data_IF_395302948023
#
_entry.id   IF_395302948023
#
_cell.length_a   1.000
_cell.length_b   1.000
_cell.length_c   1.000
_cell.angle_alpha   90.00
_cell.angle_beta   90.00
_cell.angle_gamma   90.00
#
_symmetry.space_group_name_H-M   'P 1'
#
loop_
_entity.id
_entity.type
_entity.pdbx_description
1 polymer ?
#
# COMPACT_ATOMS: atom_id res chain seq x y z
N UNK A 1 16.70 -2.62 -38.58
CA UNK A 1 16.46 -3.95 -39.59
C UNK A 1 17.94 -4.23 -40.41
N UNK A 2 18.30 -5.57 -39.91
CA UNK A 2 19.29 -6.27 -40.51
C UNK A 2 19.34 -6.56 -41.90
N UNK A 3 19.84 -6.41 -42.39
CA UNK A 3 20.46 -6.70 -44.43
C UNK A 3 18.86 -7.88 -44.79
N UNK A 4 19.07 -8.67 -44.16
CA UNK A 4 18.01 -9.84 -44.12
C UNK A 4 16.80 -9.81 -43.67
N UNK A 5 16.27 -8.47 -43.53
CA UNK A 5 14.78 -8.38 -42.80
C UNK A 5 14.21 -9.36 -41.41
N UNK A 6 15.52 -9.40 -40.88
CA UNK A 6 14.89 -10.06 -39.80
C UNK A 6 14.82 -9.39 -38.42
N UNK A 7 14.31 -9.00 -37.85
CA UNK A 7 13.71 -7.77 -36.58
C UNK A 7 15.31 -8.28 -35.70
N UNK A 8 15.78 -7.15 -35.69
CA UNK A 8 17.54 -7.39 -34.83
C UNK A 8 16.47 -7.46 -33.38
N UNK A 9 17.30 -7.89 -32.17
CA UNK A 9 17.57 -7.87 -30.63
C UNK A 9 16.71 -7.16 -30.18
N UNK A 10 15.32 -6.46 -29.75
CA UNK A 10 15.16 -5.05 -28.87
C UNK A 10 16.30 -5.03 -27.90
N UNK A 11 16.79 -4.01 -28.38
CA UNK A 11 17.60 -3.18 -26.99
C UNK A 11 16.93 -2.78 -26.17
N UNK A 12 15.81 -2.11 -25.60
CA UNK A 12 15.12 -2.16 -24.88
C UNK A 12 13.32 -2.58 -24.79
N UNK A 13 12.52 -2.68 -23.74
CA UNK A 13 11.40 -2.72 -23.59
C UNK A 13 11.05 -2.05 -22.84
N UNK A 14 9.73 -1.12 -21.97
CA UNK A 14 9.35 -1.15 -20.99
C UNK A 14 9.17 -2.10 -20.31
N UNK A 15 7.75 -3.09 -20.55
CA UNK A 15 8.05 -4.61 -19.78
C UNK A 15 9.41 -4.84 -18.58
N UNK A 16 10.75 -4.69 -19.29
CA UNK A 16 11.74 -5.27 -18.80
C UNK A 16 12.03 -3.67 -17.42
N UNK A 17 11.67 -2.93 -17.79
CA UNK A 17 12.01 -1.49 -16.74
C UNK A 17 10.81 -1.15 -16.33
N UNK A 18 9.89 -2.18 -15.35
CA UNK A 18 8.96 -1.35 -14.82
C UNK A 18 9.69 -0.02 -13.70
N UNK A 19 8.42 0.57 -13.59
CA UNK A 19 8.42 1.87 -12.66
C UNK A 19 7.75 1.94 -11.76
N UNK A 20 6.61 2.53 -11.54
CA UNK A 20 5.87 2.73 -10.16
C UNK A 20 4.25 1.46 -10.50
N UNK A 21 4.47 1.00 -11.51
CA UNK A 21 3.32 0.40 -12.53
C UNK A 21 3.69 -1.44 -12.54
N UNK A 22 2.65 -2.14 -12.07
CA UNK A 22 2.97 -3.32 -13.04
C UNK A 22 1.78 -3.93 -13.74
N UNK A 23 2.25 -4.32 -15.00
CA UNK A 23 0.87 -4.55 -15.89
C UNK A 23 1.06 -6.22 -15.83
N UNK A 24 -0.03 -6.46 -16.61
CA UNK A 24 0.17 -8.27 -16.79
C UNK A 24 0.57 -8.57 -17.36
N UNK A 25 1.52 -9.68 -16.54
CA UNK A 25 2.95 -10.49 -17.86
C UNK A 25 4.35 -9.52 -17.60
N UNK A 26 3.85 -8.35 -16.67
CA UNK A 26 5.46 -7.83 -16.33
C UNK A 26 5.81 -8.64 -14.80
N UNK A 27 7.16 -8.46 -15.19
CA UNK A 27 7.79 -9.53 -13.82
C UNK A 27 8.00 -8.43 -12.92
N UNK A 28 7.82 -9.04 -11.44
CA UNK A 28 8.54 -8.89 -9.94
C UNK A 28 9.46 -10.07 -9.65
N UNK A 29 10.78 -9.74 -9.80
CA UNK A 29 12.23 -10.97 -8.90
C UNK A 29 12.96 -10.73 -9.26
N UNK A 30 13.91 -11.58 -9.78
CA UNK A 30 15.18 -11.63 -10.32
C UNK A 30 15.65 -12.11 -10.96
N UNK A 31 16.88 -12.26 -11.88
CA UNK A 31 17.34 -12.78 -13.20
C UNK A 31 18.62 -13.10 -12.18
N UNK A 32 19.31 -14.38 -11.79
CA UNK A 32 20.36 -14.92 -11.01
C UNK A 32 21.36 -14.73 -11.59
N UNK A 33 21.19 -14.88 -13.27
CA UNK A 33 22.41 -14.81 -13.97
C UNK A 33 22.83 -13.19 -14.25
N UNK A 34 22.12 -12.20 -14.35
CA UNK A 34 22.43 -11.00 -15.31
C UNK A 34 22.51 -10.30 -13.71
N UNK A 35 22.37 -10.68 -12.68
CA UNK A 35 21.63 -9.98 -11.58
C UNK A 35 20.59 -8.86 -11.68
N UNK A 36 19.88 -9.08 -12.48
CA UNK A 36 18.83 -7.65 -12.86
C UNK A 36 17.46 -8.31 -12.23
N UNK A 37 17.40 -6.81 -11.46
CA UNK A 37 16.22 -7.34 -10.48
C UNK A 37 14.72 -6.43 -11.03
N UNK A 38 13.60 -6.56 -10.62
CA UNK A 38 12.91 -6.04 -11.29
C UNK A 38 11.98 -5.72 -10.07
N UNK A 39 11.25 -4.77 -10.03
CA UNK A 39 11.01 -4.03 -8.62
C UNK A 39 9.84 -2.78 -9.05
N UNK A 40 8.90 -2.50 -8.44
CA UNK A 40 8.01 -1.03 -8.67
C UNK A 40 8.81 -0.19 -7.50
N UNK A 41 9.46 1.12 -8.17
CA UNK A 41 9.24 2.13 -6.89
C UNK A 41 8.09 3.45 -6.87
N UNK A 42 7.57 4.05 -6.11
CA UNK A 42 6.34 4.52 -5.90
C UNK A 42 6.95 5.91 -6.39
N UNK A 43 6.24 6.63 -7.26
CA UNK A 43 6.36 8.22 -6.87
C UNK A 43 6.99 8.92 -5.43
N UNK A 44 7.23 9.96 -5.73
CA UNK A 44 7.60 10.99 -4.56
C UNK A 44 6.12 12.02 -3.70
N UNK A 45 5.61 12.07 -4.56
CA UNK A 45 4.07 12.51 -4.54
C UNK A 45 3.33 12.35 -5.81
N UNK A 46 1.88 12.82 -5.66
CA UNK A 46 0.78 12.53 -6.63
C UNK A 46 0.99 12.80 -7.83
N UNK A 47 1.95 14.17 -7.90
CA UNK A 47 2.38 14.84 -9.19
C UNK A 47 3.65 15.33 -9.54
N UNK A 48 4.20 14.16 -8.18
CA UNK A 48 5.87 14.33 -8.38
C UNK A 48 6.26 12.97 -8.84
N UNK A 49 6.50 12.38 -10.23
CA UNK A 49 7.22 11.29 -10.46
C UNK A 49 9.08 11.22 -9.79
N UNK A 50 9.23 11.92 -9.16
CA UNK A 50 10.82 11.72 -9.13
C UNK A 50 10.50 10.24 -7.56
N UNK A 51 11.85 9.52 -7.33
CA UNK A 51 11.79 8.19 -7.08
C UNK A 51 11.24 8.69 -5.66
N UNK A 52 10.02 7.96 -5.63
CA UNK A 52 9.25 7.65 -3.32
C UNK A 52 9.80 6.54 -2.49
N UNK A 53 9.43 7.03 -1.52
CA UNK A 53 9.81 5.84 -0.42
C UNK A 53 9.83 4.81 -0.28
N UNK A 54 8.81 3.96 -1.67
CA UNK A 54 8.67 2.59 -1.34
C UNK A 54 8.81 2.17 -2.59
N UNK A 55 9.38 0.54 -2.31
CA UNK A 55 9.22 -0.62 -3.13
C UNK A 55 8.58 -1.59 -2.79
N UNK A 56 7.96 -2.15 -4.12
CA UNK A 56 7.44 -3.54 -4.39
C UNK A 56 8.73 -4.46 -4.72
N UNK A 57 8.28 -5.22 -4.34
CA UNK A 57 9.54 -6.49 -4.45
C UNK A 57 8.58 -7.80 -4.30
N UNK A 58 9.22 -8.77 -4.79
CA UNK A 58 8.78 -9.90 -4.55
C UNK A 58 10.14 -10.66 -4.13
N UNK A 59 9.31 -11.59 -2.69
CA UNK A 59 10.24 -12.45 -1.70
C UNK A 59 10.36 -13.46 -2.11
N UNK A 60 11.25 -14.44 -2.96
CA UNK A 60 10.86 -15.91 -3.26
C UNK A 60 10.71 -16.74 -2.46
N UNK A 61 12.07 -16.56 -1.13
CA UNK A 61 12.79 -17.71 0.22
C UNK A 61 10.89 -17.66 0.79
N UNK A 62 10.28 -16.65 1.07
CA UNK A 62 9.05 -16.71 1.75
C UNK A 62 7.72 -16.67 0.59
N UNK A 63 7.79 -16.89 -0.72
CA UNK A 63 6.82 -16.64 -1.50
C UNK A 63 5.80 -15.58 -1.10
N UNK A 64 6.08 -14.09 -1.06
CA UNK A 64 5.48 -13.25 -1.14
C UNK A 64 5.89 -12.08 -1.63
N UNK A 65 4.67 -11.32 -1.78
CA UNK A 65 5.01 -9.68 -2.22
C UNK A 65 5.72 -8.92 -0.85
N UNK A 66 6.08 -8.08 -1.01
CA UNK A 66 6.57 -7.48 0.49
C UNK A 66 6.91 -5.73 -0.19
N UNK A 67 6.34 -4.86 0.32
CA UNK A 67 6.08 -2.94 0.12
C UNK A 67 7.61 -3.33 1.59
N UNK A 68 8.14 -2.22 0.51
CA UNK A 68 9.42 -2.16 1.95
C UNK A 68 9.46 -0.24 1.84
N UNK A 69 9.74 0.11 2.82
CA UNK A 69 9.46 1.66 3.27
C UNK A 69 10.87 2.31 3.35
N UNK A 70 11.89 2.88 2.51
CA UNK A 70 13.11 3.23 2.15
C UNK A 70 14.26 2.01 2.93
N UNK A 71 13.72 1.21 2.45
CA UNK A 71 14.86 -0.05 2.53
C UNK A 71 14.13 -1.41 3.45
N UNK A 72 13.15 -0.66 4.20
CA UNK A 72 12.65 -1.16 5.48
C UNK A 72 11.78 -2.41 5.21
N UNK A 73 11.28 -3.35 5.73
CA UNK A 73 10.18 -4.01 5.34
C UNK A 73 8.72 -3.04 6.12
N UNK A 74 7.80 -3.11 5.70
CA UNK A 74 6.81 -2.46 5.72
C UNK A 74 5.08 -2.96 5.88
N UNK A 75 5.04 -3.62 4.70
CA UNK A 75 4.20 -4.76 4.70
C UNK A 75 4.26 -5.97 3.64
N UNK A 76 3.44 -6.65 4.13
CA UNK A 76 3.39 -8.08 3.20
C UNK A 76 1.87 -8.51 2.18
N UNK A 77 2.38 -9.34 1.43
CA UNK A 77 0.96 -10.11 1.12
C UNK A 77 0.65 -10.97 1.87
N UNK A 78 1.19 -11.53 2.51
CA UNK A 78 0.87 -13.15 3.87
C UNK A 78 1.40 -13.98 2.69
N UNK A 79 1.58 -15.16 3.59
CA UNK A 79 1.39 -16.33 2.36
C UNK A 79 0.66 -16.54 1.14
N UNK A 80 1.12 -17.55 0.69
CA UNK A 80 0.48 -18.07 -0.54
C UNK A 80 -0.35 -18.77 -0.45
N UNK A 81 -1.53 -18.91 -0.38
CA UNK A 81 -2.85 -20.13 0.02
C UNK A 81 -3.23 -20.46 -1.41
N UNK A 82 -3.30 -21.84 -1.55
CA UNK A 82 -3.94 -22.87 -3.02
C UNK A 82 -5.03 -22.99 -2.23
N UNK A 83 -6.36 -22.39 -3.10
CA UNK A 83 -7.48 -22.80 -2.95
C UNK A 83 -8.13 -23.07 -4.29
N UNK A 84 -8.81 -24.11 -4.30
CA UNK A 84 -9.13 -24.59 -5.33
C UNK A 84 -8.69 -24.33 -6.77
N UNK A 85 -7.38 -24.71 -6.97
CA UNK A 85 -6.39 -24.62 -7.68
C UNK A 85 -6.08 -22.75 -8.01
N UNK A 86 -6.24 -21.91 -7.03
CA UNK A 86 -5.58 -20.65 -7.20
C UNK A 86 -4.47 -20.40 -6.24
N UNK A 87 -3.99 -19.79 -6.66
CA UNK A 87 -3.17 -18.94 -5.39
C UNK A 87 -3.90 -17.72 -5.04
N UNK A 88 -3.71 -17.60 -3.81
CA UNK A 88 -4.61 -16.02 -2.63
C UNK A 88 -3.22 -15.89 -2.31
N UNK A 89 -3.37 -14.55 -1.56
CA UNK A 89 -2.32 -13.84 -0.94
C UNK A 89 -3.20 -13.35 0.59
N UNK A 90 -3.07 -13.80 1.79
CA UNK A 90 -3.66 -13.70 2.79
C UNK A 90 -4.31 -12.19 2.79
N UNK A 91 -3.43 -10.98 2.80
CA UNK A 91 -3.12 -9.67 2.84
C UNK A 91 -3.73 -8.88 1.98
N UNK A 92 -4.29 -9.01 0.67
CA UNK A 92 -4.93 -8.80 -0.56
C UNK A 92 -6.27 -8.84 -0.59
N UNK A 93 -6.66 -7.65 -1.36
CA UNK A 93 -8.01 -7.40 -1.04
C UNK A 93 -8.93 -8.31 -2.67
N UNK A 94 -9.34 -9.45 -2.18
CA UNK A 94 -9.97 -10.18 -3.28
C UNK A 94 -11.19 -9.83 -3.31
N UNK A 95 -11.78 -8.97 -2.98
CA UNK A 95 -12.90 -8.77 -2.76
C UNK A 95 -13.79 -8.77 -4.53
N UNK A 96 -12.82 -8.57 -5.61
CA UNK A 96 -13.32 -9.56 -7.13
C UNK A 96 -13.48 -10.92 -7.36
N UNK A 97 -14.05 -11.49 -6.19
CA UNK A 97 -14.08 -12.86 -5.57
C UNK A 97 -14.99 -12.59 -5.04
N UNK A 98 -16.11 -12.27 -5.93
CA UNK A 98 -17.92 -12.50 -6.48
C UNK A 98 -17.88 -13.63 -6.94
N UNK A 99 -19.27 -14.32 -6.28
CA UNK A 99 -19.96 -15.23 -6.44
C UNK A 99 -19.79 -15.73 -8.28
N UNK A 100 -18.92 -15.53 -9.25
CA UNK A 100 -19.50 -15.32 -10.20
C UNK A 100 -17.85 -14.91 -10.87
N UNK A 101 -16.51 -15.68 -9.90
CA UNK A 101 -15.03 -16.04 -10.30
C UNK A 101 -14.23 -14.96 -10.31
N UNK A 102 -12.70 -15.89 -10.55
CA UNK A 102 -11.59 -15.55 -9.71
C UNK A 102 -11.05 -14.49 -11.30
N UNK A 103 -10.67 -12.25 -10.92
CA UNK A 103 -10.59 -11.57 -11.75
C UNK A 103 -8.83 -11.98 -12.01
N UNK A 104 -8.44 -12.70 -11.20
CA UNK A 104 -6.65 -12.19 -11.45
C UNK A 104 -6.33 -13.51 -11.40
N UNK A 105 -5.44 -14.22 -11.87
CA UNK A 105 -4.44 -15.04 -11.80
C UNK A 105 -3.01 -15.10 -11.25
N UNK A 106 -2.51 -15.24 -10.71
CA UNK A 106 -1.46 -15.43 -9.82
C UNK A 106 0.00 -16.06 -10.64
N UNK A 107 1.00 -16.10 -10.84
CA UNK A 107 1.87 -16.61 -11.44
C UNK A 107 3.06 -16.52 -10.80
N UNK A 108 3.82 -18.18 -10.00
CA UNK A 108 5.15 -17.82 -9.68
C UNK A 108 6.35 -19.03 -10.81
N UNK A 109 6.92 -18.07 -11.16
CA UNK A 109 7.95 -18.79 -11.78
C UNK A 109 9.06 -19.11 -10.77
N UNK A 110 9.72 -19.95 -10.32
CA UNK A 110 10.74 -20.64 -9.62
C UNK A 110 11.44 -21.70 -10.37
N UNK A 111 12.21 -21.79 -11.40
CA UNK A 111 12.31 -23.39 -11.93
C UNK A 111 14.13 -23.12 -11.71
N UNK A 112 14.40 -24.42 -11.37
CA UNK A 112 15.79 -24.65 -11.43
C UNK A 112 16.79 -24.67 -12.56
N UNK A 113 16.17 -24.61 -13.56
CA UNK A 113 16.54 -24.56 -14.74
C UNK A 113 16.78 -23.11 -15.39
N UNK A 114 15.63 -22.57 -14.81
CA UNK A 114 15.65 -20.92 -15.54
C UNK A 114 16.24 -20.05 -14.78
N UNK A 115 17.15 -19.07 -14.88
CA UNK A 115 17.85 -18.14 -14.16
C UNK A 115 16.89 -16.94 -13.57
N UNK A 116 15.76 -16.77 -14.32
CA UNK A 116 14.80 -16.20 -13.52
C UNK A 116 13.52 -16.58 -12.67
N UNK A 117 13.56 -15.94 -11.27
CA UNK A 117 12.57 -16.25 -10.60
C UNK A 117 11.59 -15.05 -10.06
N UNK A 118 10.76 -15.11 -10.69
CA UNK A 118 9.42 -13.72 -9.91
C UNK A 118 8.49 -14.16 -10.11
N UNK A 119 7.50 -13.25 -9.77
CA UNK A 119 5.70 -13.16 -9.74
C UNK A 119 5.74 -12.54 -11.04
N UNK A 120 4.29 -12.96 -11.37
CA UNK A 120 3.52 -12.08 -12.27
C UNK A 120 2.08 -12.49 -12.01
N UNK A 121 1.24 -11.63 -12.70
CA UNK A 121 -0.10 -11.89 -12.78
C UNK A 121 -1.17 -11.55 -14.14
N UNK A 122 -2.19 -11.82 -14.61
CA UNK A 122 -2.77 -12.10 -15.41
C UNK A 122 -4.51 -11.85 -14.93
N UNK A 123 -5.07 -11.17 -15.82
CA UNK A 123 -6.64 -11.07 -15.35
C UNK A 123 -7.46 -11.50 -16.61
N UNK A 124 -8.29 -11.56 -16.31
CA UNK A 124 -9.21 -12.28 -17.43
C UNK A 124 -10.07 -11.59 -18.74
N UNK A 125 -9.85 -11.69 -19.68
CA UNK A 125 -10.50 -10.71 -20.74
C UNK A 125 -12.11 -10.39 -20.61
N UNK A 126 -12.63 -11.06 -19.90
CA UNK A 126 -14.20 -10.45 -20.13
C UNK A 126 -13.92 -9.90 -18.74
N UNK A 127 -13.64 -10.11 -17.65
CA UNK A 127 -13.76 -9.21 -16.08
C UNK A 127 -12.48 -7.50 -16.46
N UNK A 128 -12.12 -8.00 -17.09
CA UNK A 128 -11.42 -6.46 -17.55
C UNK A 128 -12.21 -5.88 -18.20
N UNK A 129 -13.37 -6.54 -19.39
CA UNK A 129 -13.47 -5.18 -19.91
C UNK A 129 -15.23 -4.93 -19.15
N UNK A 130 -15.65 -5.76 -18.12
CA UNK A 130 -16.16 -5.19 -16.83
C UNK A 130 -15.71 -4.05 -15.90
N UNK A 131 -14.88 -4.34 -15.48
CA UNK A 131 -13.97 -3.40 -14.45
C UNK A 131 -13.48 -2.26 -14.83
N UNK A 132 -13.07 -2.51 -16.09
CA UNK A 132 -12.88 -0.61 -17.16
C UNK A 132 -13.56 -0.71 -18.02
N UNK A 133 -14.92 -0.60 -18.21
CA UNK A 133 -15.73 -0.30 -19.68
C UNK A 133 -15.63 0.85 -20.80
N UNK A 134 -14.64 1.92 -19.72
CA UNK A 134 -14.65 3.06 -20.66
C UNK A 134 -13.11 3.19 -20.28
N UNK A 135 -12.33 3.74 -21.60
CA UNK A 135 -11.32 3.93 -22.14
C UNK A 135 -10.46 2.46 -22.70
N UNK A 136 -11.28 1.50 -22.65
CA UNK A 136 -10.49 -0.07 -23.08
C UNK A 136 -8.89 -0.04 -22.24
N UNK A 137 -9.83 0.09 -20.91
CA UNK A 137 -8.45 0.56 -20.00
C UNK A 137 -8.28 -1.53 -19.51
N UNK A 138 -6.95 -1.44 -19.12
CA UNK A 138 -6.66 -2.38 -18.82
C UNK A 138 -6.04 -2.33 -17.43
N UNK A 139 -6.16 -3.51 -16.88
CA UNK A 139 -5.67 -3.49 -15.27
C UNK A 139 -4.05 -3.30 -15.64
N UNK A 140 -4.18 -2.48 -14.30
CA UNK A 140 -2.40 -1.85 -14.24
C UNK A 140 -2.21 -1.98 -12.21
N UNK A 141 -1.30 -1.95 -12.07
CA UNK A 141 -1.38 -2.38 -10.57
C UNK A 141 -0.55 -1.25 -10.15
N UNK A 142 -0.69 0.28 -9.08
CA UNK A 142 0.27 0.60 -9.07
C UNK A 142 0.63 1.15 -7.59
N UNK A 143 1.87 1.35 -7.46
CA UNK A 143 2.57 1.28 -6.06
C UNK A 143 2.30 2.88 -5.96
N UNK A 144 0.87 3.53 -5.03
CA UNK A 144 1.34 4.34 -4.73
C UNK A 144 2.05 5.23 -3.59
N UNK A 145 2.14 6.65 -3.80
CA UNK A 145 3.08 7.05 -3.55
C UNK A 145 2.74 7.25 -1.44
N UNK A 146 1.71 6.53 -0.95
CA UNK A 146 1.57 6.93 0.28
C UNK A 146 1.97 5.29 0.69
N UNK A 147 1.78 4.28 -0.35
CA UNK A 147 2.46 3.00 0.30
C UNK A 147 1.42 1.87 -0.30
N UNK A 148 0.16 2.15 -0.52
CA UNK A 148 -0.83 1.00 -1.08
C UNK A 148 -0.76 0.44 -2.63
N UNK A 149 -1.09 -0.37 -3.36
CA UNK A 149 -1.20 -1.00 -4.48
C UNK A 149 -2.55 -0.65 -5.01
N UNK A 150 -2.60 -0.14 -5.77
CA UNK A 150 -3.95 -0.21 -6.18
C UNK A 150 -3.98 -0.60 -7.78
N UNK A 151 -4.82 -1.01 -8.36
CA UNK A 151 -5.41 -1.09 -9.84
C UNK A 151 -7.06 -0.07 -10.12
N UNK A 152 -5.73 0.92 -10.73
CA UNK A 152 -6.74 2.00 -10.90
C UNK A 152 -7.04 2.76 -9.43
N UNK A 153 -8.55 2.64 -9.60
CA UNK A 153 -9.35 3.77 -8.22
C UNK A 153 -9.45 2.30 -7.28
N UNK A 154 -9.55 0.78 -7.64
CA UNK A 154 -9.78 -0.04 -6.68
C UNK A 154 -8.16 -0.40 -5.77
N UNK A 155 -8.57 -0.52 -4.57
CA UNK A 155 -7.60 -1.24 -3.76
C UNK A 155 -6.96 -2.47 -3.65
N UNK A 156 -6.14 -2.98 -4.18
CA UNK A 156 -5.35 -4.29 -4.04
C UNK A 156 -4.83 -4.87 -2.70
N UNK A 157 -4.56 -4.03 -2.09
CA UNK A 157 -4.24 -4.37 -0.36
C UNK A 157 -5.40 -3.49 0.33
N UNK A 158 -5.74 -4.15 1.59
CA UNK A 158 -6.33 -3.82 2.54
C UNK A 158 -6.00 -2.11 3.29
N UNK A 159 -4.83 -2.60 3.08
CA UNK A 159 -4.69 -0.55 4.75
C UNK A 159 -3.79 0.26 3.75
N UNK A 160 -4.15 1.43 4.61
CA UNK A 160 -3.91 2.47 4.42
C UNK A 160 -2.71 3.17 4.89
N UNK A 161 -2.44 2.91 5.89
CA UNK A 161 -1.01 3.42 6.77
C UNK A 161 -0.40 2.15 7.41
N UNK A 162 0.35 1.44 7.54
CA UNK A 162 1.22 0.89 8.51
C UNK A 162 1.35 1.00 9.92
N UNK A 163 1.20 2.03 10.15
CA UNK A 163 1.53 2.71 11.42
C UNK A 163 0.72 2.76 12.63
N UNK A 164 0.51 1.88 13.45
CA UNK A 164 -0.19 2.35 14.63
C UNK A 164 -0.74 0.75 15.15
N UNK A 165 -1.79 0.42 16.01
CA UNK A 165 -2.12 -0.93 16.48
C UNK A 165 -3.21 -1.24 15.91
N UNK A 166 -3.13 -2.69 15.42
CA UNK A 166 -4.10 -4.04 14.75
C UNK A 166 -3.88 -3.74 13.36
N UNK A 167 -2.62 -3.23 13.08
CA UNK A 167 -2.35 -3.03 11.60
C UNK A 167 -1.75 -4.97 10.93
N UNK A 168 -1.43 -5.11 12.08
CA UNK A 168 -0.80 -6.80 11.89
C UNK A 168 -1.42 -7.41 10.78
N UNK A 169 -3.08 -7.68 10.79
CA UNK A 169 -3.62 -8.46 10.55
C UNK A 169 -4.03 -7.86 9.17
N UNK A 170 -4.02 -6.52 8.32
CA UNK A 170 -3.90 -6.19 7.33
C UNK A 170 -2.23 -6.55 6.15
N UNK A 171 -1.28 -7.06 7.12
CA UNK A 171 -0.02 -7.23 6.83
C UNK A 171 1.16 -6.40 6.82
N UNK A 172 0.73 -5.21 7.74
CA UNK A 172 1.72 -4.42 7.62
C UNK A 172 2.72 -5.14 9.07
N UNK A 173 3.99 -4.92 8.28
CA UNK A 173 5.10 -5.23 9.46
C UNK A 173 5.12 -4.99 11.14
N UNK A 174 5.46 -5.90 11.89
CA UNK A 174 5.34 -5.26 13.22
C UNK A 174 6.22 -4.27 13.21
N UNK A 175 5.59 -2.75 13.60
CA UNK A 175 7.05 -1.70 13.97
C UNK A 175 7.55 -1.94 15.71
N UNK A 176 8.51 -1.09 16.17
CA UNK A 176 9.35 -0.95 17.31
C UNK A 176 7.85 0.24 17.77
N UNK A 177 7.45 -0.37 19.22
CA UNK A 177 6.35 0.98 19.91
C UNK A 177 7.64 1.41 20.70
N UNK A 178 7.26 2.39 20.38
CA UNK A 178 7.67 3.82 21.41
C UNK A 178 7.27 3.25 22.95
N UNK A 179 7.63 3.72 23.74
CA UNK A 179 7.47 3.70 25.44
C UNK A 179 6.19 4.13 25.51
N UNK A 180 5.69 5.30 24.94
CA UNK A 180 4.78 6.16 24.91
C UNK A 180 3.57 5.93 24.52
N UNK A 181 3.92 5.05 23.98
CA UNK A 181 2.14 4.62 22.68
C UNK A 181 1.88 3.33 23.28
N UNK A 182 0.86 3.13 23.76
CA UNK A 182 -0.08 2.19 24.42
C UNK A 182 -0.70 1.13 23.26
N UNK A 183 -1.08 -0.13 23.61
CA UNK A 183 -1.61 -1.17 22.77
C UNK A 183 -3.21 -0.49 21.89
N UNK A 184 -3.51 0.39 22.46
CA UNK A 184 -4.84 0.72 21.77
C UNK A 184 -4.94 2.27 20.80
N UNK A 185 -3.64 2.78 20.64
CA UNK A 185 -3.47 3.75 19.90
C UNK A 185 -3.25 3.57 18.45
N UNK A 186 -4.27 4.56 17.66
CA UNK A 186 -4.02 3.95 16.50
C UNK A 186 -4.12 6.04 15.80
N UNK A 187 -3.58 6.34 14.10
CA UNK A 187 -4.22 7.54 13.73
C UNK A 187 -5.85 7.47 13.11
N UNK A 188 -6.22 8.71 13.47
CA UNK A 188 -7.35 8.52 12.96
C UNK A 188 -7.74 9.80 12.16
N UNK A 189 -8.10 9.81 10.78
CA UNK A 189 -8.58 11.12 10.27
C UNK A 189 -9.39 11.69 10.67
N UNK A 190 -9.70 12.76 11.14
CA UNK A 190 -10.57 14.10 11.75
C UNK A 190 -10.49 15.33 11.37
N UNK A 191 -11.78 15.82 10.88
CA UNK A 191 -11.79 17.40 10.45
C UNK A 191 -11.63 18.23 11.75
N UNK A 192 -11.16 19.13 11.70
CA UNK A 192 -11.11 19.86 13.12
C UNK A 192 -9.74 20.95 13.52
N UNK A 193 -9.08 21.06 14.47
CA UNK A 193 -7.96 21.82 14.49
C UNK A 193 -7.68 21.34 15.84
N UNK A 194 -6.47 21.34 16.54
CA UNK A 194 -5.62 21.44 17.73
C UNK A 194 -5.54 23.00 18.26
N UNK A 195 -5.87 22.61 19.75
CA UNK A 195 -5.96 24.53 20.25
C UNK A 195 -5.93 23.86 22.10
N UNK A 196 -4.88 25.02 22.60
CA UNK A 196 -4.82 24.88 23.69
C UNK A 196 -5.97 25.34 24.32
N UNK A 197 -5.62 25.93 25.89
CA UNK A 197 -7.34 26.56 26.50
C UNK A 197 -7.63 28.06 26.06
N UNK A 198 -6.55 28.49 25.21
CA UNK A 198 -6.92 29.97 24.43
C UNK A 198 -7.18 30.08 23.06
N UNK A 199 -7.75 28.39 22.89
CA UNK A 199 -8.01 28.43 21.44
C UNK A 199 -7.22 28.85 20.46
N UNK A 200 -5.74 28.60 20.71
CA UNK A 200 -4.54 28.62 19.56
C UNK A 200 -4.11 27.74 19.62
N UNK A 201 -3.70 26.80 18.21
CA UNK A 201 -2.80 25.68 18.03
C UNK A 201 -2.00 26.13 17.03
N UNK A 202 -0.78 26.02 17.61
CA UNK A 202 0.78 26.34 16.81
C UNK A 202 1.05 24.64 15.90
N UNK A 203 1.39 24.50 14.95
CA UNK A 203 2.07 23.05 14.22
C UNK A 203 3.75 23.67 14.43
N UNK A 204 4.60 22.62 14.56
CA UNK A 204 5.87 22.53 13.82
C UNK A 204 5.75 22.13 12.45
N UNK A 205 6.51 22.88 11.81
CA UNK A 205 6.84 21.97 10.21
C UNK A 205 7.43 21.90 10.16
N UNK A 206 7.93 20.31 9.96
CA UNK A 206 9.47 19.40 9.71
C UNK A 206 9.28 19.39 8.13
N UNK A 207 11.07 19.77 8.23
CA UNK A 207 11.17 20.22 6.78
C UNK A 207 12.65 19.05 6.72
N UNK A 208 13.09 18.32 5.64
CA UNK A 208 14.48 17.06 6.00
C UNK A 208 15.82 18.53 6.16
N UNK A 209 16.66 17.61 7.08
CA UNK A 209 17.46 18.65 7.66
C UNK A 209 18.19 19.10 6.66
N UNK A 210 18.63 18.50 5.53
CA UNK A 210 19.39 19.12 4.17
C UNK A 210 19.20 19.17 3.22
N UNK A 211 17.67 19.54 3.32
CA UNK A 211 16.93 20.02 1.89
C UNK A 211 16.73 19.58 1.14
N UNK A 212 17.69 18.05 0.86
CA UNK A 212 17.36 17.57 -0.55
C UNK A 212 16.51 16.18 -0.66
N UNK A 213 16.14 15.70 0.58
CA UNK A 213 15.10 14.58 0.59
C UNK A 213 13.36 14.84 0.80
N UNK A 214 12.39 14.63 0.25
CA UNK A 214 11.38 15.27 0.41
C UNK A 214 10.75 13.99 1.38
N UNK A 215 10.04 14.49 2.52
CA UNK A 215 9.63 14.18 3.39
C UNK A 215 8.26 13.30 2.74
N UNK A 216 7.70 12.36 2.70
CA UNK A 216 6.33 11.72 2.51
C UNK A 216 5.69 12.08 3.13
N UNK A 217 4.00 11.68 3.22
CA UNK A 217 3.21 11.60 4.09
C UNK A 217 3.34 10.47 5.37
N UNK A 218 3.30 8.93 5.00
CA UNK A 218 4.56 8.14 5.78
C UNK A 218 5.70 8.40 6.60
N UNK A 219 6.29 9.48 6.13
CA UNK A 219 8.08 10.34 6.80
C UNK A 219 6.96 10.95 7.80
N UNK A 220 5.82 11.39 7.70
CA UNK A 220 5.15 12.25 9.35
C UNK A 220 4.44 11.21 10.01
N UNK A 221 4.13 10.78 9.50
CA UNK A 221 3.30 9.69 9.69
C UNK A 221 4.12 8.93 11.29
N UNK A 222 5.32 8.26 10.99
CA UNK A 222 6.33 7.47 11.23
C UNK A 222 7.10 8.52 12.22
N UNK A 223 7.42 9.66 12.35
CA UNK A 223 8.06 11.05 12.86
C UNK A 223 7.29 10.93 14.11
N UNK A 224 5.84 11.33 13.70
CA UNK A 224 4.70 11.58 14.81
C UNK A 224 4.45 10.29 15.66
N UNK A 225 4.15 9.27 15.18
CA UNK A 225 4.05 7.78 16.14
C UNK A 225 5.45 7.94 17.11
N UNK A 226 7.05 8.18 16.60
CA UNK A 226 8.04 7.83 17.35
C UNK A 226 8.64 8.84 18.62
N UNK A 227 7.72 10.13 18.51
CA UNK A 227 7.64 11.26 19.13
C UNK A 227 6.62 11.24 19.95
N UNK A 228 6.88 11.07 21.19
CA UNK A 228 6.03 10.88 22.36
C UNK A 228 5.00 12.09 22.64
N UNK A 229 5.69 13.51 21.84
CA UNK A 229 4.90 14.82 22.50
C UNK A 229 4.11 14.40 21.37
N UNK A 230 4.43 13.89 20.06
CA UNK A 230 3.51 14.14 19.21
C UNK A 230 1.47 13.84 18.98
N UNK A 231 0.58 14.24 19.05
CA UNK A 231 -0.55 14.87 19.28
C UNK A 231 -0.92 14.22 17.90
N UNK A 232 -0.76 14.61 16.82
CA UNK A 232 -1.32 13.93 15.10
C UNK A 232 -0.22 15.01 14.21
N UNK A 233 -0.46 14.75 12.89
CA UNK A 233 0.22 15.74 11.94
C UNK A 233 -0.85 15.58 10.76
N UNK A 234 -0.55 16.65 9.90
CA UNK A 234 -1.27 17.16 8.76
C UNK A 234 -0.17 17.19 7.78
N UNK A 235 -0.38 16.41 6.53
CA UNK A 235 0.20 16.50 5.33
C UNK A 235 -0.50 17.66 4.51
N UNK A 236 0.63 18.39 4.06
CA UNK A 236 0.37 19.19 2.86
C UNK A 236 0.30 18.23 1.68
N UNK A 237 -1.11 18.74 1.33
CA UNK A 237 -1.21 17.96 -0.52
C UNK A 237 -0.26 18.48 -1.73
N UNK A 238 0.49 19.25 -1.15
CA UNK A 238 0.99 20.76 -2.32
C UNK A 238 2.32 20.77 -1.54
N UNK A 239 3.82 19.80 -0.91
CA UNK A 239 4.71 20.17 -0.74
C UNK A 239 5.42 19.29 0.11
N UNK A 240 6.67 18.84 0.12
CA UNK A 240 7.81 18.56 0.97
C UNK A 240 7.50 18.60 2.27
N UNK A 241 6.84 18.13 3.06
CA UNK A 241 6.97 18.56 4.80
C UNK A 241 6.28 17.80 5.16
N UNK A 242 6.00 18.24 7.06
CA UNK A 242 5.15 17.87 7.30
C UNK A 242 4.61 19.00 8.89
N UNK A 243 3.15 18.81 9.11
CA UNK A 243 2.65 19.93 10.23
C UNK A 243 2.94 18.83 11.39
N UNK A 244 3.54 18.86 12.21
CA UNK A 244 2.80 18.58 13.25
C UNK A 244 2.66 19.12 14.75
N UNK A 245 1.77 18.54 15.47
CA UNK A 245 1.13 19.39 16.30
C UNK A 245 1.69 18.17 17.96
N UNK A 246 2.10 19.04 19.05
CA UNK A 246 2.98 18.46 19.46
C UNK A 246 2.50 18.97 21.32
N UNK A 247 2.86 18.66 22.37
CA UNK A 247 2.49 19.20 23.76
C UNK A 247 0.88 19.13 24.06
N UNK A 248 0.46 20.31 25.19
CA UNK A 248 -0.55 20.44 26.11
C UNK A 248 -1.41 20.92 24.88
N UNK A 249 -1.72 20.55 23.62
CA UNK A 249 -3.09 20.43 22.76
C UNK A 249 -4.14 19.43 22.97
N UNK A 250 -5.35 20.09 22.82
CA UNK A 250 -6.81 19.18 22.71
C UNK A 250 -6.99 19.16 21.19
N UNK A 251 -7.30 18.37 20.50
CA UNK A 251 -7.90 18.02 19.18
C UNK A 251 -9.72 18.70 19.68
N UNK A 252 -10.14 19.87 18.62
CA UNK A 252 -11.26 20.11 18.92
C UNK A 252 -11.95 19.84 16.84
N UNK A 253 -12.56 18.69 17.43
CA UNK A 253 -13.82 18.53 16.34
C UNK A 253 -14.43 18.85 15.48
N UNK A 254 -14.36 19.58 13.90
CA UNK A 254 -15.53 19.89 13.50
C UNK A 254 -16.35 19.31 12.39
N UNK A 255 -17.48 18.81 12.93
CA UNK A 255 -18.40 17.88 12.23
C UNK A 255 -19.13 18.44 10.56
N UNK A 256 -18.84 19.83 10.58
CA UNK A 256 -19.19 20.36 9.72
C UNK A 256 -18.30 20.11 8.35
N UNK A 257 -17.58 19.16 8.31
CA UNK A 257 -16.48 19.01 7.79
C UNK A 257 -15.85 20.34 6.73
N UNK A 258 -16.05 21.59 6.98
CA UNK A 258 -15.07 22.24 6.54
C UNK A 258 -13.85 22.76 6.95
N UNK A 259 -13.65 21.82 8.15
CA UNK A 259 -11.83 22.31 8.64
C UNK A 259 -11.21 21.27 7.93
N UNK A 260 -9.94 21.48 7.95
CA UNK A 260 -8.60 20.35 7.29
C UNK A 260 -9.01 19.58 7.77
N UNK A 261 -8.09 18.20 7.12
CA UNK A 261 -8.25 16.80 7.89
C UNK A 261 -6.93 16.42 8.14
N UNK A 262 -6.80 16.11 9.58
CA UNK A 262 -5.55 15.76 10.35
C UNK A 262 -5.63 14.15 10.77
N UNK A 263 -4.67 14.05 10.62
CA UNK A 263 -4.31 12.71 11.43
C UNK A 263 -3.87 12.65 12.87
N UNK A 264 -4.57 12.12 13.86
CA UNK A 264 -5.10 12.17 15.21
C UNK A 264 -4.62 11.14 16.01
N UNK A 265 -3.63 11.38 16.90
CA UNK A 265 -3.27 9.89 17.68
C UNK A 265 -4.62 9.55 18.40
N UNK A 266 -5.38 8.70 18.46
CA UNK A 266 -6.80 8.51 19.59
C UNK A 266 -6.50 6.57 19.95
N UNK A 267 -6.88 6.63 20.85
CA UNK A 267 -7.20 5.43 21.59
C UNK A 267 -8.87 4.93 21.21
N UNK A 268 -9.72 5.63 20.25
CA UNK A 268 -10.66 5.07 19.79
C UNK A 268 -10.55 3.70 19.18
N UNK A 269 -11.41 3.05 19.08
CA UNK A 269 -11.60 2.09 17.91
C UNK A 269 -11.51 2.11 16.63
N UNK A 270 -10.50 1.90 15.80
CA UNK A 270 -11.11 1.97 14.28
C UNK A 270 -12.67 1.60 13.61
N UNK A 271 -13.13 2.61 12.89
CA UNK A 271 -14.23 1.94 12.82
C UNK A 271 -14.31 0.51 11.92
N UNK A 272 -13.21 -0.12 11.10
CA UNK A 272 -12.97 -1.02 10.50
C UNK A 272 -13.20 -1.80 11.02
N UNK A 273 -12.40 -2.30 12.45
CA UNK A 273 -13.38 -3.22 13.51
C UNK A 273 -14.50 -4.41 12.72
N UNK A 274 -15.52 -3.18 12.69
CA UNK A 274 -16.89 -3.78 12.53
C UNK A 274 -16.93 -4.52 10.57
N UNK A 275 -16.50 -4.02 10.22
CA UNK A 275 -16.38 -4.32 8.74
C UNK A 275 -15.76 -5.92 8.63
N UNK A 276 -14.91 -6.19 9.58
CA UNK A 276 -14.34 -7.46 9.18
C UNK A 276 -15.35 -8.57 10.12
N UNK A 277 -15.98 -8.15 11.38
CA UNK A 277 -17.08 -8.71 12.12
C UNK A 277 -18.21 -9.07 11.23
N UNK A 278 -18.79 -7.88 10.66
CA UNK A 278 -19.87 -8.37 9.67
C UNK A 278 -19.74 -8.93 8.67
N UNK A 279 -18.39 -9.19 8.31
CA UNK A 279 -18.04 -10.00 7.30
C UNK A 279 -17.90 -11.57 7.68
N UNK A 280 -17.36 -11.87 8.33
CA UNK A 280 -17.62 -13.08 9.10
C UNK A 280 -18.55 -13.63 9.24
N UNK A 281 -19.28 -12.97 10.05
CA UNK A 281 -20.94 -12.99 10.31
C UNK A 281 -21.24 -13.83 8.67
N UNK A 282 -21.45 -12.84 7.73
CA UNK A 282 -21.96 -13.26 6.29
C UNK A 282 -21.32 -14.49 5.81
N UNK A 283 -19.87 -14.96 6.13
CA UNK A 283 -19.36 -16.41 5.56
C UNK A 283 -20.03 -17.25 6.29
N UNK A 284 -20.19 -17.14 7.99
CA UNK A 284 -20.44 -17.78 8.70
C UNK A 284 -22.19 -18.43 8.62
N UNK A 285 -22.63 -17.67 8.34
CA UNK A 285 -24.54 -17.54 7.37
C UNK A 285 -24.33 -18.63 6.11
N UNK A 286 -23.51 -18.11 5.16
CA UNK A 286 -23.84 -18.90 4.06
C UNK A 286 -22.86 -20.22 4.42
N UNK A 287 -22.04 -20.72 5.02
CA UNK A 287 -21.70 -21.52 5.41
C UNK A 287 -22.92 -22.56 6.20
N UNK A 288 -23.60 -22.05 7.00
CA UNK A 288 -24.78 -22.78 7.65
C UNK A 288 -26.19 -22.71 6.67
N UNK A 289 -26.17 -22.26 5.31
CA UNK A 289 -27.12 -22.67 3.94
C UNK A 289 -26.52 -23.70 3.22
N UNK A 290 -25.73 -23.85 3.35
CA UNK A 290 -25.00 -24.93 2.41
C UNK A 290 -24.57 -26.34 3.14
N UNK A 291 -25.74 -26.65 4.53
CA UNK A 291 -25.68 -27.80 4.98
C UNK A 291 -26.75 -28.16 5.05
N UNK A 292 -27.85 -28.06 4.63
CA UNK A 292 -29.15 -28.46 4.51
C UNK A 292 -29.29 -29.19 3.57
#
# INVERSE_FOLDING_TARGET
MNSNGSIGRWLWESFDHPTDTLLPGMKLGVNHKTGRKWSLTSWLASDDPASGVFTLEWEPKKSRLIIKRRGVPYWSSGLIVKWNNVLLFDNMNDQYHTDQGKHFTYYIINNVTDPEEYFTYSIDAKYESLLYPQDGGRSAWQLQYWGPIMDRNVGITEFGFCYGYGMEDEGCERWNQPKCRSHKQNFQVRSGRFANSQGLGYSNSITPADGTANLSSSDCRAYCWNDCDCLGYGGDSYGPGCYIWEGKLQFVQDNSGRSPRHYVISTEPSNKGKKKEIMLLYMELQLSHFNL
#
